data_IF_577952654630
#
_entry.id   IF_577952654630
#
_cell.length_a   1.000
_cell.length_b   1.000
_cell.length_c   1.000
_cell.angle_alpha   90.00
_cell.angle_beta   90.00
_cell.angle_gamma   90.00
#
_symmetry.space_group_name_H-M   'P 1'
#
loop_
_entity.id
_entity.type
_entity.pdbx_description
1 polymer ?
#
# COMPACT_ATOMS: atom_id res chain seq x y z
N UNK A 1 -168.18 46.11 -152.52
CA UNK A 1 -167.21 46.20 -151.54
C UNK A 1 -166.06 44.69 -151.05
N UNK A 2 -166.93 43.84 -151.45
CA UNK A 2 -165.99 42.04 -151.14
C UNK A 2 -164.82 42.04 -152.53
N UNK A 3 -165.36 42.59 -154.02
CA UNK A 3 -163.97 42.64 -154.84
C UNK A 3 -162.70 43.42 -154.13
N UNK A 4 -163.13 44.64 -153.34
CA UNK A 4 -161.84 45.45 -153.54
C UNK A 4 -161.29 44.65 -152.33
N UNK A 5 -161.29 44.20 -151.34
CA UNK A 5 -161.10 43.37 -149.86
C UNK A 5 -160.27 42.05 -150.89
N UNK A 6 -160.62 41.71 -151.79
CA UNK A 6 -160.35 40.13 -152.19
C UNK A 6 -158.78 40.21 -153.20
N UNK A 7 -159.02 42.02 -153.88
CA UNK A 7 -157.72 42.44 -154.94
C UNK A 7 -156.34 42.74 -154.23
N UNK A 8 -156.95 43.38 -152.43
CA UNK A 8 -155.94 43.53 -151.82
C UNK A 8 -155.31 42.29 -151.03
N UNK A 9 -156.61 41.28 -150.88
CA UNK A 9 -155.69 39.68 -150.41
C UNK A 9 -155.07 39.33 -151.24
N UNK A 10 -155.33 38.92 -152.44
CA UNK A 10 -154.45 38.52 -153.08
C UNK A 10 -153.37 39.32 -153.65
N UNK A 11 -152.88 40.67 -153.50
CA UNK A 11 -152.11 41.63 -153.53
C UNK A 11 -151.01 40.98 -153.05
N UNK A 12 -151.30 41.41 -151.31
CA UNK A 12 -150.71 40.89 -149.85
C UNK A 12 -149.89 39.73 -150.06
N UNK A 13 -150.58 38.75 -150.45
CA UNK A 13 -150.37 37.55 -150.70
C UNK A 13 -149.49 37.08 -151.37
N UNK A 14 -149.47 38.28 -152.45
CA UNK A 14 -148.34 37.91 -153.79
C UNK A 14 -146.85 38.61 -153.37
N UNK A 15 -147.08 39.94 -152.85
CA UNK A 15 -146.02 40.65 -151.95
C UNK A 15 -145.21 39.91 -151.07
N UNK A 16 -145.84 38.99 -149.87
CA UNK A 16 -145.06 37.99 -148.84
C UNK A 16 -144.88 36.70 -149.56
N UNK A 17 -145.01 36.36 -150.54
CA UNK A 17 -144.64 35.32 -151.55
C UNK A 17 -143.14 35.90 -152.32
N UNK A 18 -143.21 36.66 -152.74
CA UNK A 18 -141.98 37.12 -153.24
C UNK A 18 -140.80 37.56 -152.55
N UNK A 19 -140.99 38.59 -150.91
CA UNK A 19 -140.40 38.60 -149.95
C UNK A 19 -140.02 37.08 -149.36
N UNK A 20 -140.87 36.32 -149.57
CA UNK A 20 -140.39 35.32 -148.78
C UNK A 20 -139.50 34.34 -149.32
N UNK A 21 -139.29 34.44 -151.23
CA UNK A 21 -138.62 33.65 -151.72
C UNK A 21 -137.33 34.20 -152.26
N UNK A 22 -137.43 35.92 -152.21
CA UNK A 22 -136.23 36.32 -152.23
C UNK A 22 -135.17 37.03 -151.02
N UNK A 23 -135.99 36.38 -149.63
CA UNK A 23 -135.21 36.85 -148.60
C UNK A 23 -134.39 35.89 -148.35
N UNK A 24 -133.94 34.03 -148.42
CA UNK A 24 -133.28 33.71 -148.75
C UNK A 24 -131.90 33.49 -149.20
N UNK A 25 -132.30 34.14 -150.97
CA UNK A 25 -130.67 34.15 -151.58
C UNK A 25 -130.27 35.60 -151.29
N UNK A 26 -130.99 36.52 -150.44
CA UNK A 26 -130.38 37.74 -150.18
C UNK A 26 -129.93 37.78 -148.73
N UNK A 27 -130.17 36.76 -148.25
CA UNK A 27 -129.06 36.36 -146.70
C UNK A 27 -127.97 35.68 -147.25
N UNK A 28 -128.10 34.57 -148.01
CA UNK A 28 -126.91 34.01 -148.53
C UNK A 28 -125.75 34.83 -149.23
N UNK A 29 -126.25 35.88 -149.95
CA UNK A 29 -125.63 36.81 -150.94
C UNK A 29 -124.82 37.49 -149.48
N UNK A 30 -125.44 38.36 -148.43
CA UNK A 30 -124.76 39.40 -147.25
C UNK A 30 -123.94 38.59 -146.27
N UNK A 31 -124.09 36.93 -146.28
CA UNK A 31 -123.22 35.83 -145.52
C UNK A 31 -121.78 35.93 -146.10
N UNK A 32 -122.06 35.30 -147.24
CA UNK A 32 -121.00 35.40 -147.90
C UNK A 32 -120.12 36.78 -147.91
N UNK A 33 -120.84 38.22 -148.38
CA UNK A 33 -119.93 39.15 -147.93
C UNK A 33 -119.24 39.54 -146.70
N UNK A 34 -119.95 39.02 -145.81
CA UNK A 34 -119.69 39.21 -145.13
C UNK A 34 -118.93 38.54 -144.34
N UNK A 35 -118.75 37.23 -144.68
CA UNK A 35 -118.09 36.65 -143.88
C UNK A 35 -116.32 36.37 -144.44
N UNK A 36 -116.48 37.29 -146.07
CA UNK A 36 -115.28 37.45 -146.47
C UNK A 36 -114.62 38.62 -145.54
N UNK A 37 -115.30 39.61 -145.64
CA UNK A 37 -115.06 40.96 -144.48
C UNK A 37 -114.32 40.73 -143.43
N UNK A 38 -114.95 39.74 -142.69
CA UNK A 38 -114.71 38.77 -141.86
C UNK A 38 -113.44 38.30 -141.23
N UNK A 39 -113.40 37.54 -142.27
CA UNK A 39 -111.90 36.59 -142.42
C UNK A 39 -111.04 37.51 -142.89
N UNK A 40 -110.59 38.83 -143.66
CA UNK A 40 -109.82 39.95 -144.03
C UNK A 40 -109.13 40.63 -142.63
N UNK A 41 -110.79 40.76 -141.42
CA UNK A 41 -109.84 41.84 -140.34
C UNK A 41 -110.17 40.83 -138.93
N UNK A 42 -110.10 39.53 -139.11
CA UNK A 42 -110.12 39.08 -137.87
C UNK A 42 -108.39 38.71 -137.64
N UNK A 43 -107.44 39.09 -136.32
CA UNK A 43 -106.51 39.01 -136.30
C UNK A 43 -106.71 37.44 -135.58
N UNK A 44 -105.97 36.98 -136.14
CA UNK A 44 -105.36 35.22 -135.43
C UNK A 44 -106.15 34.43 -136.37
N UNK A 45 -105.39 33.38 -137.27
CA UNK A 45 -105.92 32.57 -138.15
C UNK A 45 -105.77 31.32 -136.98
N UNK A 46 -106.58 30.13 -137.47
CA UNK A 46 -106.43 28.76 -136.49
C UNK A 46 -104.91 28.24 -136.41
N UNK A 47 -104.03 28.37 -137.50
CA UNK A 47 -102.73 27.85 -137.18
C UNK A 47 -101.73 28.83 -136.65
N UNK A 48 -102.48 30.11 -136.02
CA UNK A 48 -101.43 30.84 -135.54
C UNK A 48 -101.97 30.47 -133.51
N UNK A 49 -103.31 30.62 -133.48
CA UNK A 49 -103.69 30.03 -132.09
C UNK A 49 -102.72 28.83 -131.92
N UNK A 50 -102.51 27.75 -132.84
CA UNK A 50 -102.45 26.48 -132.55
C UNK A 50 -100.56 26.97 -132.02
N UNK A 51 -99.69 27.52 -133.34
CA UNK A 51 -98.98 28.21 -133.10
C UNK A 51 -98.41 28.77 -131.66
N UNK A 52 -99.33 29.84 -130.68
CA UNK A 52 -99.48 29.90 -129.53
C UNK A 52 -99.34 29.03 -128.51
N UNK A 53 -100.27 28.59 -128.44
CA UNK A 53 -100.33 26.83 -127.49
C UNK A 53 -99.14 26.23 -128.05
N UNK A 54 -98.64 25.96 -128.81
CA UNK A 54 -97.95 25.06 -128.68
C UNK A 54 -96.54 25.82 -128.39
N UNK A 55 -96.33 27.06 -128.65
CA UNK A 55 -95.52 28.14 -128.21
C UNK A 55 -95.17 28.48 -126.36
N UNK A 56 -96.83 28.17 -126.04
CA UNK A 56 -96.93 28.12 -124.50
C UNK A 56 -96.65 26.79 -123.86
N UNK A 57 -96.98 26.04 -124.03
CA UNK A 57 -96.06 24.73 -124.01
C UNK A 57 -94.71 24.47 -123.96
N UNK A 58 -94.27 24.90 -125.00
CA UNK A 58 -92.90 24.85 -125.33
C UNK A 58 -92.10 25.63 -124.02
N UNK A 59 -92.96 27.05 -124.14
CA UNK A 59 -92.06 27.83 -122.94
C UNK A 59 -92.14 27.35 -121.16
N UNK A 60 -93.74 26.50 -120.67
CA UNK A 60 -93.60 25.84 -119.58
C UNK A 60 -93.21 24.57 -119.93
N UNK A 61 -92.80 23.83 -120.81
CA UNK A 61 -91.50 22.53 -120.28
C UNK A 61 -90.22 23.02 -120.40
N UNK A 62 -89.75 24.37 -121.48
CA UNK A 62 -88.87 24.69 -120.54
C UNK A 62 -88.57 25.15 -119.39
N UNK A 63 -89.81 25.84 -118.84
CA UNK A 63 -89.75 26.79 -117.17
C UNK A 63 -89.28 25.39 -116.45
N UNK A 64 -90.12 24.34 -116.65
CA UNK A 64 -89.98 22.74 -115.83
C UNK A 64 -88.71 22.39 -116.08
N UNK A 65 -88.11 22.21 -117.16
CA UNK A 65 -86.93 21.76 -117.55
C UNK A 65 -85.84 22.71 -116.32
N UNK A 66 -85.96 23.53 -117.12
CA UNK A 66 -84.76 24.74 -116.12
C UNK A 66 -85.08 24.72 -114.99
N UNK A 67 -86.48 24.66 -114.14
CA UNK A 67 -86.77 24.50 -112.36
C UNK A 67 -86.16 23.09 -111.89
N UNK A 68 -86.51 22.02 -112.71
CA UNK A 68 -85.76 20.72 -112.68
C UNK A 68 -84.30 20.62 -112.56
N UNK A 69 -83.80 21.48 -113.82
CA UNK A 69 -82.11 21.60 -113.48
C UNK A 69 -81.25 22.38 -112.10
N UNK A 70 -82.15 23.52 -111.76
CA UNK A 70 -82.39 24.53 -110.47
C UNK A 70 -81.97 23.59 -109.65
N UNK A 71 -83.26 22.63 -109.46
CA UNK A 71 -83.60 21.83 -108.32
C UNK A 71 -82.42 20.76 -108.19
N UNK A 72 -81.76 19.85 -109.25
CA UNK A 72 -81.31 19.02 -109.12
C UNK A 72 -79.61 19.60 -108.65
N UNK A 73 -79.36 20.85 -109.47
CA UNK A 73 -78.10 21.67 -109.35
C UNK A 73 -78.22 21.86 -107.09
N UNK A 74 -79.19 22.36 -106.82
CA UNK A 74 -79.34 23.28 -105.27
C UNK A 74 -79.92 21.69 -104.39
N UNK A 75 -80.30 20.45 -104.97
CA UNK A 75 -79.88 19.27 -104.29
C UNK A 75 -78.32 18.67 -104.10
N UNK A 76 -78.08 18.81 -105.09
CA UNK A 76 -76.63 18.32 -105.35
C UNK A 76 -75.62 18.68 -104.72
N UNK A 77 -75.59 20.25 -104.36
CA UNK A 77 -75.17 21.25 -103.36
C UNK A 77 -75.77 20.83 -102.20
N UNK A 78 -76.88 20.53 -101.72
CA UNK A 78 -77.02 20.31 -100.60
C UNK A 78 -76.55 19.03 -100.42
N UNK A 79 -76.46 18.07 -100.65
CA UNK A 79 -75.59 16.76 -100.65
C UNK A 79 -74.53 16.65 -100.57
N UNK A 80 -73.54 17.70 -101.58
CA UNK A 80 -72.14 17.79 -101.08
C UNK A 80 -72.06 18.79 -99.72
N UNK A 81 -72.89 19.59 -99.24
CA UNK A 81 -72.83 20.52 -97.90
C UNK A 81 -72.46 19.47 -96.85
N UNK A 82 -73.82 18.64 -96.90
CA UNK A 82 -74.37 17.18 -95.71
C UNK A 82 -73.18 16.27 -95.69
N UNK A 83 -72.10 16.06 -96.78
CA UNK A 83 -71.12 14.97 -96.18
C UNK A 83 -69.86 15.85 -96.05
N UNK A 84 -70.19 17.00 -96.77
CA UNK A 84 -68.46 18.03 -95.42
C UNK A 84 -69.11 17.92 -93.89
N UNK A 85 -70.55 18.48 -93.96
CA UNK A 85 -70.71 18.29 -92.44
C UNK A 85 -70.94 17.35 -91.61
N UNK A 86 -71.24 15.83 -92.05
CA UNK A 86 -71.08 14.54 -91.48
C UNK A 86 -69.21 14.45 -91.50
N UNK A 87 -68.67 14.64 -92.33
CA UNK A 87 -67.13 14.56 -92.02
C UNK A 87 -66.37 15.71 -90.82
N UNK A 88 -66.89 16.64 -91.22
CA UNK A 88 -66.34 17.62 -89.49
C UNK A 88 -67.01 17.21 -88.34
N UNK A 89 -68.08 16.69 -88.59
CA UNK A 89 -68.77 16.23 -86.82
C UNK A 89 -67.70 15.21 -86.58
N UNK A 90 -67.57 13.92 -87.54
CA UNK A 90 -66.68 12.82 -87.63
C UNK A 90 -65.12 13.54 -86.94
N UNK A 91 -64.81 14.26 -87.28
CA UNK A 91 -63.29 14.94 -86.97
C UNK A 91 -63.31 15.39 -85.55
N UNK A 92 -64.42 16.19 -85.44
CA UNK A 92 -64.42 17.43 -84.23
C UNK A 92 -64.65 16.08 -83.21
N UNK A 93 -65.82 14.49 -83.25
CA UNK A 93 -65.77 13.23 -82.03
C UNK A 93 -64.47 12.94 -82.08
N UNK A 94 -63.30 13.04 -82.96
CA UNK A 94 -61.93 12.48 -82.43
C UNK A 94 -61.51 13.07 -82.54
N UNK A 95 -61.83 14.46 -82.24
CA UNK A 95 -60.65 15.77 -81.21
C UNK A 95 -60.78 15.35 -80.03
N UNK A 96 -62.60 15.57 -79.75
CA UNK A 96 -62.88 15.51 -78.41
C UNK A 96 -62.58 14.31 -77.73
N UNK A 97 -62.63 13.21 -78.18
CA UNK A 97 -61.77 12.05 -77.93
C UNK A 97 -60.29 12.52 -77.22
N UNK A 98 -59.29 13.04 -77.86
CA UNK A 98 -58.16 13.19 -77.67
C UNK A 98 -58.02 13.95 -76.49
N UNK A 99 -58.83 15.26 -76.63
CA UNK A 99 -59.02 16.11 -75.70
C UNK A 99 -59.46 15.98 -74.53
N UNK A 100 -60.33 14.44 -74.13
CA UNK A 100 -61.05 14.11 -72.68
C UNK A 100 -59.83 12.77 -72.82
N UNK A 101 -59.06 12.41 -73.24
CA UNK A 101 -58.11 11.59 -73.22
C UNK A 101 -56.90 12.21 -72.72
N UNK A 102 -56.49 13.27 -73.03
CA UNK A 102 -55.52 14.33 -72.54
C UNK A 102 -55.77 14.92 -71.36
N UNK A 103 -57.02 15.66 -70.89
CA UNK A 103 -57.69 15.90 -69.92
C UNK A 103 -57.34 14.94 -68.82
N UNK A 104 -57.62 13.52 -68.81
CA UNK A 104 -57.63 12.39 -67.98
C UNK A 104 -56.06 12.16 -67.70
N UNK A 105 -55.23 12.23 -68.93
CA UNK A 105 -54.22 11.93 -68.19
C UNK A 105 -53.34 13.27 -67.48
N UNK A 106 -54.08 14.47 -67.95
CA UNK A 106 -53.39 15.51 -66.86
C UNK A 106 -53.93 15.50 -65.62
N UNK A 107 -55.19 15.05 -64.87
CA UNK A 107 -55.61 14.84 -64.28
C UNK A 107 -54.66 13.75 -63.75
N UNK A 108 -54.42 12.57 -63.93
CA UNK A 108 -53.63 11.52 -63.45
C UNK A 108 -52.24 11.78 -62.74
N UNK A 109 -51.62 12.74 -63.76
CA UNK A 109 -50.41 13.03 -63.48
C UNK A 109 -50.17 14.32 -62.36
N UNK A 110 -51.28 15.30 -62.77
CA UNK A 110 -51.81 15.90 -61.47
C UNK A 110 -52.07 15.46 -59.85
N UNK A 111 -52.64 14.00 -60.28
CA UNK A 111 -52.94 13.48 -58.56
C UNK A 111 -51.38 12.90 -58.34
N UNK A 112 -50.84 12.23 -59.35
CA UNK A 112 -49.34 11.92 -59.17
C UNK A 112 -48.47 12.25 -58.48
N UNK A 113 -48.26 13.60 -59.39
CA UNK A 113 -47.47 15.16 -58.53
C UNK A 113 -47.72 15.06 -57.09
N UNK A 114 -48.77 15.68 -56.61
CA UNK A 114 -49.51 15.92 -55.82
C UNK A 114 -49.32 14.47 -54.99
N UNK A 115 -49.42 13.23 -54.56
CA UNK A 115 -48.95 11.97 -53.99
C UNK A 115 -47.32 11.79 -53.44
N UNK A 116 -46.69 12.58 -55.25
CA UNK A 116 -45.48 12.38 -54.65
C UNK A 116 -44.91 13.52 -54.06
N UNK A 117 -45.41 14.85 -54.22
CA UNK A 117 -44.79 16.08 -53.18
C UNK A 117 -45.34 15.46 -51.64
N UNK A 118 -46.40 15.15 -51.42
CA UNK A 118 -46.51 14.65 -50.06
C UNK A 118 -45.86 13.69 -49.55
N UNK A 119 -45.67 12.50 -50.40
CA UNK A 119 -44.35 11.47 -49.95
C UNK A 119 -43.52 11.89 -49.79
N UNK A 120 -42.59 13.22 -50.51
CA UNK A 120 -41.03 13.87 -50.35
C UNK A 120 -41.27 14.99 -49.23
N UNK A 121 -42.78 15.55 -49.08
CA UNK A 121 -42.43 16.44 -47.72
C UNK A 121 -42.42 15.83 -46.44
N UNK A 122 -43.40 13.90 -46.45
CA UNK A 122 -43.14 12.93 -45.32
C UNK A 122 -41.55 12.91 -45.01
N UNK A 123 -40.90 12.53 -46.20
CA UNK A 123 -39.75 11.71 -46.08
C UNK A 123 -38.90 12.84 -45.90
N UNK A 124 -38.85 14.11 -46.15
CA UNK A 124 -37.72 15.54 -45.29
C UNK A 124 -37.94 15.36 -44.08
N UNK A 125 -39.84 15.14 -43.52
CA UNK A 125 -40.27 15.74 -42.15
C UNK A 125 -39.47 14.33 -41.54
N UNK A 126 -38.84 13.36 -41.74
CA UNK A 126 -38.17 11.78 -41.02
C UNK A 126 -37.23 12.54 -41.67
N UNK A 127 -36.18 13.28 -42.31
CA UNK A 127 -34.96 13.05 -42.50
C UNK A 127 -34.58 14.30 -41.13
N UNK A 128 -35.31 15.54 -41.11
CA UNK A 128 -35.14 16.76 -40.35
C UNK A 128 -35.45 15.72 -38.32
N UNK A 129 -36.17 14.67 -38.72
CA UNK A 129 -36.15 14.24 -37.34
C UNK A 129 -35.27 13.12 -36.77
N UNK A 130 -34.43 12.47 -37.76
CA UNK A 130 -33.58 11.71 -37.49
C UNK A 130 -32.14 12.51 -37.55
N UNK A 131 -32.11 13.60 -38.43
CA UNK A 131 -30.63 14.66 -38.09
C UNK A 131 -30.94 15.17 -36.56
N UNK A 132 -32.40 15.32 -36.23
CA UNK A 132 -31.92 16.08 -34.53
C UNK A 132 -31.93 14.93 -33.72
N UNK A 133 -32.29 13.74 -33.84
CA UNK A 133 -32.45 12.58 -33.27
C UNK A 133 -30.92 12.60 -33.11
N UNK A 134 -30.12 12.59 -34.33
CA UNK A 134 -28.65 12.15 -34.36
C UNK A 134 -27.68 13.39 -33.32
N UNK A 135 -27.85 14.64 -33.27
CA UNK A 135 -27.64 15.49 -32.86
C UNK A 135 -28.10 15.67 -31.48
N UNK A 136 -28.90 15.21 -30.86
CA UNK A 136 -29.21 14.97 -29.52
C UNK A 136 -28.20 13.17 -28.98
N UNK A 137 -28.07 12.43 -29.52
CA UNK A 137 -27.59 11.30 -29.20
C UNK A 137 -25.51 11.63 -29.37
N UNK A 138 -25.17 12.68 -30.51
CA UNK A 138 -23.72 12.94 -30.43
C UNK A 138 -23.61 13.75 -29.40
N UNK A 139 -24.47 14.80 -28.66
CA UNK A 139 -24.51 15.75 -27.37
C UNK A 139 -24.66 14.72 -26.46
N UNK A 140 -25.12 14.13 -26.26
CA UNK A 140 -25.62 13.30 -24.75
C UNK A 140 -24.08 12.24 -24.80
N UNK A 141 -23.48 11.93 -25.89
CA UNK A 141 -22.00 10.93 -26.13
C UNK A 141 -21.35 11.40 -25.77
N UNK A 142 -21.24 13.37 -25.93
CA UNK A 142 -19.88 14.28 -25.38
C UNK A 142 -19.99 14.41 -24.25
N UNK A 143 -21.12 14.55 -23.60
CA UNK A 143 -21.24 15.01 -22.17
C UNK A 143 -20.89 13.02 -21.35
N UNK A 144 -21.25 12.25 -21.97
CA UNK A 144 -20.81 11.32 -21.16
C UNK A 144 -19.08 10.70 -21.07
N UNK A 145 -18.77 11.49 -22.77
CA UNK A 145 -17.01 11.07 -23.17
C UNK A 145 -16.57 12.43 -21.91
N UNK A 146 -16.62 13.67 -21.76
CA UNK A 146 -16.65 14.43 -20.54
C UNK A 146 -16.97 13.88 -19.23
N UNK A 147 -17.79 13.56 -18.92
CA UNK A 147 -18.14 12.31 -17.37
C UNK A 147 -16.89 11.91 -17.28
N UNK A 148 -16.51 10.39 -18.32
CA UNK A 148 -15.43 9.43 -18.54
C UNK A 148 -14.17 10.19 -18.26
N UNK A 149 -14.06 11.11 -18.73
CA UNK A 149 -12.29 11.91 -18.54
C UNK A 149 -12.32 12.34 -17.59
N UNK A 150 -13.50 12.80 -16.53
CA UNK A 150 -13.22 13.36 -15.46
C UNK A 150 -13.06 12.16 -14.55
N UNK A 151 -13.89 11.22 -14.35
CA UNK A 151 -13.91 9.84 -13.66
C UNK A 151 -12.56 8.82 -14.24
N UNK A 152 -11.49 9.77 -15.09
CA UNK A 152 -10.16 8.88 -15.72
C UNK A 152 -9.73 9.61 -14.61
N UNK A 153 -9.59 11.24 -14.66
CA UNK A 153 -8.51 12.03 -13.40
C UNK A 153 -8.79 11.51 -12.25
N UNK A 154 -9.99 11.56 -11.59
CA UNK A 154 -10.15 11.45 -10.49
C UNK A 154 -9.94 9.90 -9.66
N UNK A 155 -9.62 8.84 -10.95
CA UNK A 155 -8.98 7.61 -10.65
C UNK A 155 -7.80 7.46 -10.58
N UNK A 156 -6.98 8.43 -11.25
CA UNK A 156 -5.55 8.50 -11.27
C UNK A 156 -5.13 9.21 -10.12
N UNK A 157 -6.03 10.22 -10.12
CA UNK A 157 -6.07 10.95 -8.89
C UNK A 157 -5.73 9.92 -7.44
N UNK A 158 -6.44 9.36 -7.06
CA UNK A 158 -7.01 8.04 -6.61
C UNK A 158 -6.17 7.31 -6.36
N UNK A 159 -5.41 6.90 -7.58
CA UNK A 159 -4.08 5.54 -7.56
C UNK A 159 -3.24 6.52 -7.25
N UNK A 160 -2.59 7.36 -7.57
CA UNK A 160 -1.54 8.13 -6.99
C UNK A 160 -1.34 8.47 -5.15
N UNK A 161 -2.93 8.71 -5.15
CA UNK A 161 -2.90 8.82 -3.68
C UNK A 161 -2.74 7.41 -2.66
N UNK A 162 -3.05 6.37 -3.29
CA UNK A 162 -2.94 5.00 -3.28
C UNK A 162 -1.64 4.72 -3.02
N UNK A 163 -0.84 5.29 -3.87
CA UNK A 163 0.92 4.82 -4.01
C UNK A 163 1.43 5.52 -3.17
N UNK A 164 0.96 6.54 -3.11
CA UNK A 164 1.62 7.16 -1.45
C UNK A 164 1.51 7.10 -0.63
N UNK A 165 0.37 6.97 -0.30
CA UNK A 165 -0.01 5.70 1.05
C UNK A 165 0.80 4.59 1.07
N UNK A 166 0.57 3.93 0.30
CA UNK A 166 1.63 2.77 0.50
C UNK A 166 3.12 2.77 0.66
N UNK A 167 3.67 3.98 -0.01
CA UNK A 167 4.95 4.75 0.70
C UNK A 167 5.37 4.63 1.55
N UNK A 168 4.04 5.52 1.97
CA UNK A 168 3.97 6.07 3.66
C UNK A 168 3.88 5.26 4.38
N UNK A 169 3.12 4.17 4.20
CA UNK A 169 3.18 2.99 4.98
C UNK A 169 4.62 2.57 5.06
N UNK A 170 4.76 1.77 4.18
CA UNK A 170 6.27 1.06 4.02
C UNK A 170 7.54 1.63 4.76
N UNK A 171 7.21 3.31 4.77
CA UNK A 171 8.27 4.25 5.08
C UNK A 171 7.95 3.92 6.81
N UNK A 172 6.67 3.95 7.00
CA UNK A 172 6.41 3.72 8.97
C UNK A 172 6.59 2.00 9.40
N UNK A 173 6.57 1.24 8.60
CA UNK A 173 6.85 0.08 8.72
C UNK A 173 8.36 -0.25 9.10
N UNK A 174 9.33 0.38 7.77
CA UNK A 174 10.89 0.42 8.22
C UNK A 174 10.97 1.13 9.73
N UNK A 175 10.74 2.01 10.19
CA UNK A 175 10.49 3.05 11.09
C UNK A 175 10.43 2.04 12.59
N UNK A 176 9.36 0.91 12.53
CA UNK A 176 8.77 0.44 13.61
C UNK A 176 9.64 -0.52 13.46
N UNK A 177 10.39 -1.23 12.65
CA UNK A 177 11.48 -2.41 12.44
C UNK A 177 12.46 -1.68 13.26
N UNK A 178 13.33 -0.50 12.55
CA UNK A 178 14.30 0.17 13.28
C UNK A 178 14.12 0.61 14.90
N UNK A 179 12.84 1.09 15.56
CA UNK A 179 12.62 1.39 16.93
C UNK A 179 12.58 -0.38 17.38
N UNK A 180 11.75 -1.26 17.25
CA UNK A 180 11.81 -2.57 17.64
C UNK A 180 13.46 -3.22 17.47
N UNK A 181 14.38 -2.97 16.69
CA UNK A 181 15.96 -3.29 16.96
C UNK A 181 16.52 -2.37 18.08
N UNK A 182 16.40 -0.91 18.03
CA UNK A 182 16.83 -0.46 18.91
C UNK A 182 16.69 -0.85 20.50
N UNK A 183 14.86 -1.28 20.58
CA UNK A 183 14.06 -1.23 22.04
C UNK A 183 15.21 -3.30 22.06
N UNK A 184 15.07 -3.72 21.46
CA UNK A 184 15.95 -4.90 21.19
C UNK A 184 17.31 -5.11 21.97
N UNK A 185 17.81 -4.13 21.32
CA UNK A 185 19.27 -3.53 21.71
C UNK A 185 19.30 -3.12 23.25
N UNK A 186 18.69 -1.94 23.41
CA UNK A 186 18.72 -1.97 24.97
C UNK A 186 18.53 -2.45 25.96
N UNK A 187 17.45 -3.71 25.31
CA UNK A 187 16.96 -4.94 26.04
C UNK A 187 18.01 -6.07 26.36
N UNK A 188 18.95 -6.08 25.60
CA UNK A 188 20.13 -6.23 25.75
C UNK A 188 21.18 -6.13 26.64
N UNK A 189 20.69 -4.31 26.05
CA UNK A 189 21.96 -3.76 26.74
C UNK A 189 21.78 -4.06 28.66
N UNK A 190 20.34 -3.44 28.52
CA UNK A 190 19.53 -3.73 30.02
C UNK A 190 20.13 -4.64 30.66
N UNK A 191 19.55 -6.05 30.14
CA UNK A 191 20.00 -7.37 30.93
C UNK A 191 21.90 -7.60 30.60
N UNK A 192 22.62 -7.28 30.28
CA UNK A 192 23.90 -7.06 30.38
C UNK A 192 24.50 -6.04 31.34
N UNK A 193 24.06 -5.08 31.83
CA UNK A 193 23.45 -3.85 32.73
C UNK A 193 23.94 -4.68 33.79
N UNK A 194 22.45 -5.41 34.32
CA UNK A 194 21.70 -6.05 35.12
C UNK A 194 22.89 -7.22 35.55
N UNK A 195 23.85 -7.58 34.60
CA UNK A 195 24.43 -9.36 34.93
C UNK A 195 25.53 -8.37 35.75
N UNK A 196 25.64 -7.45 34.86
CA UNK A 196 27.49 -7.03 35.37
C UNK A 196 27.13 -6.18 37.16
N UNK A 197 25.44 -5.41 36.57
CA UNK A 197 24.88 -5.05 38.59
C UNK A 197 24.94 -5.82 39.30
N UNK A 198 24.78 -7.63 38.97
CA UNK A 198 24.70 -8.53 39.63
C UNK A 198 26.27 -9.12 40.20
N UNK A 199 26.81 -9.01 39.23
CA UNK A 199 28.43 -9.55 39.57
C UNK A 199 28.83 -8.93 40.42
N UNK A 200 28.69 -7.38 40.56
CA UNK A 200 29.19 -6.17 40.99
C UNK A 200 28.78 -6.20 42.33
N UNK A 201 27.36 -6.34 42.53
CA UNK A 201 26.63 -6.90 43.85
C UNK A 201 26.89 -8.11 44.43
N UNK A 202 27.26 -9.26 43.64
CA UNK A 202 27.99 -10.78 44.42
C UNK A 202 29.32 -10.59 44.96
N UNK A 203 30.01 -9.11 44.25
CA UNK A 203 31.19 -8.91 44.41
C UNK A 203 31.70 -8.10 45.74
N UNK A 204 30.87 -7.39 45.95
CA UNK A 204 30.42 -6.52 47.01
C UNK A 204 30.20 -7.30 48.35
N UNK A 205 28.60 -8.16 47.80
CA UNK A 205 29.10 -9.10 49.16
C UNK A 205 29.93 -10.10 49.63
N UNK A 206 30.42 -10.38 48.14
CA UNK A 206 31.85 -10.99 48.53
C UNK A 206 32.58 -10.53 49.49
N UNK A 207 33.26 -9.22 49.08
CA UNK A 207 33.88 -8.24 49.78
C UNK A 207 33.85 -8.05 51.15
N UNK A 208 32.44 -7.56 51.54
CA UNK A 208 31.71 -7.26 52.61
C UNK A 208 31.86 -8.52 53.87
N UNK A 209 31.64 -9.99 53.11
CA UNK A 209 31.83 -10.97 54.08
C UNK A 209 33.30 -11.21 54.23
N UNK A 210 34.45 -11.04 53.32
CA UNK A 210 35.87 -10.92 53.13
C UNK A 210 36.46 -9.75 54.38
N UNK A 211 35.65 -8.80 54.57
CA UNK A 211 35.80 -7.93 55.31
C UNK A 211 35.09 -8.56 56.62
N UNK A 212 34.12 -8.91 56.54
CA UNK A 212 33.77 -9.30 57.96
C UNK A 212 34.47 -10.62 58.32
N UNK A 213 35.07 -11.34 57.85
CA UNK A 213 35.83 -12.46 58.25
C UNK A 213 37.50 -11.59 58.77
N UNK A 214 37.91 -10.81 58.07
CA UNK A 214 39.10 -10.58 58.42
C UNK A 214 38.93 -9.07 59.35
N UNK A 215 37.77 -8.92 59.87
CA UNK A 215 37.50 -8.00 61.31
C UNK A 215 37.34 -9.22 62.34
N UNK A 216 36.41 -10.46 62.51
CA UNK A 216 36.48 -11.04 62.83
C UNK A 216 37.98 -11.82 63.57
N UNK A 217 39.28 -11.93 62.77
CA UNK A 217 40.20 -12.26 62.84
C UNK A 217 41.19 -11.45 63.25
N UNK A 218 41.01 -9.91 62.76
CA UNK A 218 41.80 -8.68 63.60
C UNK A 218 40.90 -8.77 65.09
N UNK A 219 39.72 -9.30 65.41
CA UNK A 219 39.52 -9.64 66.32
C UNK A 219 39.76 -10.49 67.99
N UNK A 220 39.91 -11.49 66.88
CA UNK A 220 40.73 -12.65 67.44
C UNK A 220 42.23 -12.81 68.00
N UNK A 221 43.16 -11.64 66.44
CA UNK A 221 43.84 -11.30 67.13
C UNK A 221 44.29 -10.71 68.36
N UNK A 222 43.42 -9.09 68.31
CA UNK A 222 43.61 -8.07 69.60
C UNK A 222 43.17 -9.43 70.62
N UNK A 223 42.34 -9.93 70.89
CA UNK A 223 41.53 -10.60 72.17
C UNK A 223 43.36 -11.91 72.19
N UNK A 224 43.56 -12.60 71.64
CA UNK A 224 45.30 -13.03 71.45
C UNK A 224 46.57 -11.91 72.24
N UNK A 225 46.18 -11.13 71.35
CA UNK A 225 47.34 -10.19 72.29
C UNK A 225 47.04 -9.68 73.51
N UNK A 226 45.64 -8.96 73.86
CA UNK A 226 45.22 -8.58 74.70
C UNK A 226 45.36 -10.12 76.16
N UNK A 227 45.54 -11.16 75.49
CA UNK A 227 45.62 -12.11 76.53
C UNK A 227 47.20 -12.15 76.42
N UNK A 228 48.32 -11.90 75.52
CA UNK A 228 49.49 -12.06 75.54
C UNK A 228 49.69 -11.27 76.44
N UNK A 229 49.20 -9.60 76.31
CA UNK A 229 49.46 -9.04 77.37
C UNK A 229 49.11 -8.71 78.86
N UNK A 230 47.96 -9.30 79.23
CA UNK A 230 47.48 -10.16 80.21
C UNK A 230 48.47 -10.84 80.77
N UNK A 231 49.31 -12.09 79.96
CA UNK A 231 50.16 -13.09 80.45
C UNK A 231 51.53 -12.11 80.97
N UNK A 232 51.92 -11.21 79.60
CA UNK A 232 52.78 -10.34 80.03
C UNK A 232 52.71 -9.49 81.38
N UNK A 233 51.26 -9.13 81.51
CA UNK A 233 51.17 -8.36 82.75
C UNK A 233 51.43 -9.18 84.07
N UNK A 234 51.02 -10.59 83.83
CA UNK A 234 50.79 -11.57 85.02
C UNK A 234 52.39 -11.90 85.60
N UNK A 235 52.92 -12.06 84.17
CA UNK A 235 54.31 -12.50 84.34
C UNK A 235 55.63 -10.92 85.36
N UNK A 236 55.40 -10.20 84.68
CA UNK A 236 55.28 -8.57 85.19
C UNK A 236 54.98 -8.05 86.63
N UNK A 237 54.06 -8.82 86.81
CA UNK A 237 53.11 -9.04 88.63
C UNK A 237 54.04 -10.03 89.16
N UNK A 238 54.30 -11.28 88.48
CA UNK A 238 55.24 -12.20 89.39
C UNK A 238 56.88 -11.81 89.35
N UNK A 239 57.12 -10.80 88.69
CA UNK A 239 58.29 -9.99 88.64
C UNK A 239 58.44 -8.83 89.76
N UNK A 240 57.33 -8.32 89.76
CA UNK A 240 57.61 -7.00 90.91
C UNK A 240 57.25 -7.80 92.14
N UNK A 241 56.68 -9.05 92.44
CA UNK A 241 56.50 -9.43 93.43
C UNK A 241 57.86 -9.95 94.15
N UNK A 242 58.52 -10.91 92.93
CA UNK A 242 59.91 -11.27 93.34
C UNK A 242 60.70 -10.24 93.80
N UNK A 243 60.66 -8.67 93.05
CA UNK A 243 61.49 -7.63 93.48
C UNK A 243 61.11 -6.98 94.81
N UNK A 244 59.52 -7.51 95.19
CA UNK A 244 59.22 -7.01 96.81
C UNK A 244 59.98 -8.13 97.40
N UNK A 245 59.73 -8.78 97.11
CA UNK A 245 60.42 -10.33 97.93
C UNK A 245 62.36 -9.84 98.27
N UNK A 246 63.30 -9.08 97.24
CA UNK A 246 64.45 -8.75 97.15
C UNK A 246 64.96 -7.61 98.07
N UNK A 247 63.80 -6.42 98.11
CA UNK A 247 63.57 -5.10 98.33
C UNK A 247 63.82 -5.40 100.02
N UNK A 248 62.65 -6.73 100.68
CA UNK A 248 62.28 -6.71 101.75
C UNK A 248 63.69 -7.69 103.01
N UNK A 249 64.26 -8.38 102.19
CA UNK A 249 65.49 -9.15 102.64
C UNK A 249 66.81 -7.82 102.83
N UNK A 250 67.00 -6.78 102.28
CA UNK A 250 68.02 -6.09 102.52
C UNK A 250 68.04 -4.73 103.49
N UNK A 251 66.92 -4.98 103.98
CA UNK A 251 66.58 -3.61 105.27
C UNK A 251 66.57 -4.18 106.74
N UNK A 252 67.20 -4.95 106.98
CA UNK A 252 67.11 -5.11 108.21
C UNK A 252 68.79 -6.01 108.39
N UNK A 253 70.10 -4.63 108.80
CA UNK A 253 70.77 -5.31 110.09
C UNK A 253 71.73 -4.58 108.86
N UNK A 254 71.95 -2.88 109.85
CA UNK A 254 72.85 -1.88 110.10
C UNK A 254 73.77 -1.87 111.97
N UNK A 255 73.91 -2.89 111.80
CA UNK A 255 75.12 -3.13 113.22
C UNK A 255 76.44 -3.14 112.52
N UNK A 256 77.56 -3.00 111.50
CA UNK A 256 78.88 -3.30 111.64
C UNK A 256 79.41 -2.32 110.96
N UNK A 257 79.07 -0.86 111.43
CA UNK A 257 79.93 0.80 111.21
C UNK A 257 80.65 0.63 112.41
N UNK A 258 80.99 0.20 113.25
CA UNK A 258 81.54 0.60 114.41
C UNK A 258 82.71 -0.56 114.84
N UNK A 259 83.06 -1.48 113.91
CA UNK A 259 83.95 -2.11 114.02
C UNK A 259 85.33 -1.42 112.87
N UNK A 260 85.40 -0.88 111.86
CA UNK A 260 86.19 -1.01 111.18
C UNK A 260 87.16 0.39 111.34
N UNK A 261 86.55 0.92 112.54
CA UNK A 261 87.33 2.14 113.76
C UNK A 261 88.09 2.05 114.53
N UNK A 262 87.57 0.67 114.82
CA UNK A 262 88.50 -0.28 115.76
C UNK A 262 89.85 -0.72 115.53
N UNK A 263 89.34 -1.76 114.36
CA UNK A 263 90.92 -2.12 113.50
C UNK A 263 91.78 -0.91 113.18
N UNK A 264 92.00 0.35 113.14
CA UNK A 264 92.89 1.00 112.31
C UNK A 264 93.50 1.09 113.98
N UNK A 265 92.61 1.39 115.12
CA UNK A 265 93.54 1.78 116.33
C UNK A 265 94.65 0.36 117.02
N UNK A 266 94.00 -0.96 116.41
CA UNK A 266 94.96 -2.44 117.10
C UNK A 266 95.84 -2.50 115.96
N UNK A 267 95.88 -1.58 114.58
CA UNK A 267 97.13 -2.00 113.79
C UNK A 267 98.23 -1.13 114.27
N UNK A 268 98.02 -0.33 115.03
CA UNK A 268 98.94 0.99 115.54
C UNK A 268 99.75 0.55 116.82
N UNK A 269 98.88 -0.31 117.59
CA UNK A 269 99.18 -0.80 118.45
C UNK A 269 100.08 -2.31 118.12
N UNK A 270 99.58 -2.65 117.30
CA UNK A 270 100.69 -4.17 116.88
C UNK A 270 101.79 -3.77 115.99
N UNK A 271 102.02 -2.64 115.22
CA UNK A 271 103.47 -1.98 114.86
C UNK A 271 103.77 -1.89 116.08
N UNK A 272 103.56 -1.38 117.48
CA UNK A 272 104.56 -0.73 118.30
C UNK A 272 104.72 -2.51 119.38
N UNK A 273 103.91 -3.31 119.34
CA UNK A 273 104.26 -4.67 120.11
C UNK A 273 105.38 -5.28 119.07
N UNK A 274 105.21 -5.21 117.86
CA UNK A 274 106.66 -5.79 116.77
C UNK A 274 107.71 -5.00 116.71
N UNK A 275 107.62 -3.54 116.92
CA UNK A 275 109.19 -3.27 117.75
C UNK A 275 110.03 -3.83 119.13
N UNK A 276 108.84 -4.21 120.07
CA UNK A 276 109.41 -5.18 120.96
C UNK A 276 109.46 -6.48 121.01
N UNK A 277 109.07 -7.38 119.69
CA UNK A 277 109.45 -8.56 119.73
C UNK A 277 110.63 -8.58 118.89
N UNK A 278 111.49 -8.10 118.14
CA UNK A 278 112.93 -7.79 117.58
C UNK A 278 113.55 -7.43 118.62
N UNK A 279 113.70 -7.07 119.95
CA UNK A 279 114.41 -6.68 120.99
C UNK A 279 115.17 -8.05 121.68
N UNK A 280 113.69 -8.84 121.91
CA UNK A 280 113.85 -10.20 122.02
C UNK A 280 114.34 -11.42 120.96
N UNK A 281 114.82 -10.83 119.93
CA UNK A 281 116.24 -11.78 119.66
C UNK A 281 116.19 -12.61 121.01
N UNK A 282 117.06 -13.83 120.64
CA UNK A 282 117.89 -14.30 120.75
C UNK A 282 118.58 -15.17 122.55
N UNK A 283 117.30 -15.76 123.30
CA UNK A 283 117.57 -16.68 123.76
C UNK A 283 116.17 -17.58 123.70
N UNK A 284 116.67 -18.76 122.77
CA UNK A 284 115.71 -19.75 122.69
C UNK A 284 116.06 -20.90 120.69
N UNK A 285 117.28 -20.82 120.92
CA UNK A 285 117.83 -21.61 119.92
C UNK A 285 117.18 -23.24 119.86
N UNK A 286 116.49 -23.65 119.42
CA UNK A 286 116.53 -25.26 119.01
C UNK A 286 115.15 -25.49 117.71
N UNK A 287 115.53 -26.45 117.19
CA UNK A 287 114.49 -27.63 116.49
C UNK A 287 114.12 -26.66 115.32
N UNK A 288 114.85 -26.54 113.59
CA UNK A 288 114.74 -27.77 113.00
C UNK A 288 113.44 -27.58 112.04
N UNK A 289 113.77 -26.83 110.82
CA UNK A 289 114.06 -27.78 109.91
C UNK A 289 112.84 -29.08 109.19
N UNK A 290 112.51 -28.37 108.40
CA UNK A 290 112.39 -28.50 106.60
C UNK A 290 111.89 -30.64 106.39
N UNK A 291 111.60 -30.49 104.64
CA UNK A 291 110.69 -31.57 104.45
C UNK A 291 109.58 -31.58 104.70
N UNK A 292 108.77 -31.67 104.17
CA UNK A 292 107.24 -32.00 104.01
C UNK A 292 106.43 -31.53 102.83
N UNK A 293 106.98 -30.80 101.89
CA UNK A 293 106.04 -30.77 100.53
C UNK A 293 105.34 -32.23 99.76
N UNK A 294 105.85 -33.22 99.92
CA UNK A 294 104.96 -34.51 99.58
C UNK A 294 104.25 -34.90 100.00
N UNK A 295 103.88 -34.70 101.33
CA UNK A 295 103.03 -35.36 102.14
C UNK A 295 101.45 -34.55 102.11
N UNK A 296 101.23 -33.73 102.21
CA UNK A 296 100.16 -33.05 102.04
C UNK A 296 99.69 -33.36 100.43
N UNK A 297 100.02 -33.68 99.55
CA UNK A 297 99.84 -34.07 98.09
C UNK A 297 99.32 -35.52 98.41
N UNK A 298 100.25 -36.01 98.85
CA UNK A 298 99.44 -37.47 99.46
C UNK A 298 98.39 -37.78 100.31
N UNK A 299 98.15 -36.82 101.57
CA UNK A 299 96.70 -37.26 102.22
C UNK A 299 95.83 -36.68 101.35
N UNK A 300 95.96 -35.55 100.45
CA UNK A 300 94.87 -35.26 99.47
C UNK A 300 94.24 -35.81 98.62
N UNK A 301 95.23 -36.50 98.10
CA UNK A 301 94.66 -38.19 96.93
C UNK A 301 94.06 -38.94 98.13
N UNK A 302 94.41 -39.84 99.68
CA UNK A 302 93.95 -40.30 100.03
C UNK A 302 92.86 -39.81 100.81
N UNK A 303 92.49 -38.87 100.81
CA UNK A 303 90.71 -38.11 101.21
C UNK A 303 90.13 -37.91 99.84
N UNK A 304 90.89 -37.80 98.59
CA UNK A 304 89.73 -38.10 97.72
C UNK A 304 89.19 -39.72 97.33
N UNK A 305 90.59 -40.38 97.86
CA UNK A 305 90.35 -42.04 97.49
C UNK A 305 88.97 -42.14 98.23
N UNK A 306 88.89 -42.17 99.63
CA UNK A 306 88.08 -42.13 100.31
C UNK A 306 86.66 -41.64 100.24
N UNK A 307 86.56 -40.88 99.83
CA UNK A 307 85.16 -39.89 99.28
C UNK A 307 84.70 -40.48 98.23
N UNK A 308 85.49 -41.05 97.13
CA UNK A 308 85.16 -41.95 96.01
C UNK A 308 84.56 -43.52 96.52
N UNK A 309 85.44 -43.86 97.60
CA UNK A 309 84.79 -45.25 98.24
C UNK A 309 83.76 -45.08 98.95
N UNK A 310 83.35 -44.29 99.98
CA UNK A 310 81.97 -43.69 100.47
C UNK A 310 80.96 -43.60 99.74
N UNK A 311 80.81 -43.09 98.24
CA UNK A 311 79.81 -43.10 97.15
C UNK A 311 79.77 -43.91 96.59
N UNK A 312 80.99 -44.93 96.39
CA UNK A 312 81.14 -45.84 96.03
C UNK A 312 80.37 -47.30 96.84
N UNK A 313 80.17 -46.99 98.27
CA UNK A 313 80.14 -48.06 99.08
C UNK A 313 77.98 -47.93 99.74
N UNK A 314 77.74 -46.75 99.18
CA UNK A 314 76.84 -46.41 99.58
C UNK A 314 75.61 -46.35 98.29
N UNK A 315 75.89 -46.42 97.20
CA UNK A 315 75.39 -46.11 95.42
C UNK A 315 76.11 -47.91 95.30
N UNK A 316 75.41 -48.89 96.38
CA UNK A 316 75.22 -50.41 96.02
C UNK A 316 74.50 -50.72 94.47
N UNK A 317 76.00 -51.29 94.23
CA UNK A 317 75.39 -51.97 92.66
C UNK A 317 74.24 -52.35 91.53
N UNK A 318 73.67 -50.70 91.07
CA UNK A 318 74.01 -50.78 89.91
C UNK A 318 74.25 -49.16 89.01
N UNK A 319 75.66 -49.19 88.78
CA UNK A 319 75.69 -48.51 87.60
C UNK A 319 75.12 -47.00 87.40
N UNK A 320 75.83 -45.73 86.78
CA UNK A 320 76.61 -46.35 85.94
C UNK A 320 77.95 -45.94 85.73
N UNK A 321 79.07 -45.62 87.08
CA UNK A 321 80.03 -45.31 87.78
C UNK A 321 81.34 -46.23 87.34
N UNK A 322 80.44 -47.59 87.38
CA UNK A 322 81.52 -48.65 87.12
C UNK A 322 81.64 -48.74 86.02
N UNK A 323 81.00 -48.13 84.86
CA UNK A 323 81.34 -48.26 83.57
C UNK A 323 82.64 -47.52 82.99
N UNK A 324 82.74 -46.71 83.70
CA UNK A 324 83.98 -45.86 83.37
C UNK A 324 85.45 -45.66 84.18
N UNK A 325 84.96 -46.35 85.34
CA UNK A 325 85.99 -47.42 85.36
C UNK A 325 87.15 -48.21 84.71
N UNK A 326 86.22 -49.09 84.13
CA UNK A 326 86.49 -50.41 83.41
C UNK A 326 87.46 -50.22 81.86
N UNK A 327 87.50 -49.25 81.27
CA UNK A 327 87.91 -48.73 80.07
C UNK A 327 88.38 -47.53 79.60
N UNK A 328 89.68 -46.75 80.80
CA UNK A 328 90.61 -46.49 80.13
C UNK A 328 91.92 -46.12 81.29
N UNK A 329 92.25 -47.49 81.50
CA UNK A 329 93.54 -47.95 80.71
C UNK A 329 94.47 -46.68 80.17
N UNK A 330 95.82 -46.96 81.01
CA UNK A 330 97.07 -47.85 80.53
C UNK A 330 98.24 -48.27 81.44
N UNK A 331 98.84 -49.09 81.01
CA UNK A 331 100.00 -49.93 81.94
C UNK A 331 101.07 -50.54 80.93
N UNK A 332 102.13 -49.89 80.92
CA UNK A 332 103.19 -50.29 80.18
C UNK A 332 104.53 -48.80 80.83
N UNK A 333 105.80 -49.45 81.14
CA UNK A 333 106.35 -50.13 82.56
C UNK A 333 107.14 -48.79 83.01
N UNK A 334 106.77 -48.44 84.15
CA UNK A 334 108.05 -47.54 85.13
C UNK A 334 107.20 -46.73 85.89
N UNK A 335 106.27 -47.07 86.04
CA UNK A 335 105.46 -45.59 87.09
C UNK A 335 105.25 -46.06 88.39
N UNK A 336 104.52 -45.10 89.45
CA UNK A 336 104.30 -45.30 91.05
C UNK A 336 102.59 -45.73 90.64
N UNK A 337 101.89 -46.41 91.31
CA UNK A 337 100.68 -47.01 90.67
C UNK A 337 99.23 -45.69 90.80
N UNK A 338 98.82 -45.83 89.78
CA UNK A 338 97.34 -44.99 89.63
C UNK A 338 96.20 -45.31 90.99
N UNK A 339 95.33 -43.98 91.06
CA UNK A 339 94.74 -44.17 91.68
C UNK A 339 93.10 -45.27 91.53
N UNK A 340 93.34 -45.65 90.29
CA UNK A 340 92.36 -46.50 90.13
C UNK A 340 92.77 -47.74 90.00
N UNK A 341 93.97 -47.71 89.54
CA UNK A 341 94.80 -49.23 90.26
C UNK A 341 95.10 -49.67 91.87
N UNK A 342 94.86 -48.28 92.84
CA UNK A 342 94.82 -48.29 94.48
C UNK A 342 93.20 -48.83 94.78
N UNK A 343 92.11 -48.11 93.71
CA UNK A 343 90.63 -48.44 94.61
C UNK A 343 90.50 -49.93 93.63
N UNK A 344 91.36 -50.46 92.95
CA UNK A 344 90.94 -51.93 92.74
C UNK A 344 91.63 -53.11 93.72
N UNK A 345 93.21 -52.47 93.71
CA UNK A 345 93.59 -53.16 95.43
C UNK A 345 93.00 -53.25 96.49
N UNK A 346 92.34 -52.25 97.26
CA UNK A 346 91.62 -51.82 97.98
C UNK A 346 89.93 -53.08 97.93
N UNK A 347 89.55 -52.96 96.93
CA UNK A 347 87.67 -53.85 96.43
C UNK A 347 88.68 -55.40 97.01
N UNK A 348 89.71 -55.56 96.21
CA UNK A 348 90.02 -57.35 96.84
C UNK A 348 90.31 -57.21 98.28
N UNK A 349 90.91 -56.75 98.83
CA UNK A 349 91.01 -56.60 100.41
C UNK A 349 89.80 -56.46 101.07
N UNK A 350 88.79 -56.29 100.68
CA UNK A 350 87.41 -55.92 100.91
C UNK A 350 86.26 -57.22 101.00
N UNK A 351 86.85 -57.60 99.37
CA UNK A 351 86.49 -59.33 99.45
C UNK A 351 86.99 -60.77 99.90
N UNK A 352 87.95 -60.52 100.73
CA UNK A 352 88.79 -61.40 101.60
C UNK A 352 88.03 -61.07 103.23
#
# INVERSE_FOLDING_TARGET
>A
MIYFALYFGLGFLLAVLLVTFVMPAYRRRIEAKAFRRFRDTMPVSFEEVQAERDRLRAEHAMAVRKLEITSSKASEKSRLLALELERDRSERTRIERVLDQSRSLIADLEGAEASAATALADARARIDATANEAERLKREIAERTEQLSRFERLYEEASLACADLKISLASRESEIDRLNAQASMMKKQSREISKTHNETVNEIQGLELAKASAELRVKQLEEKLQGMMSKLADTEERLERRDRDYALLKGENTASADVDARIAALEADRAHLEAQLLALRQAGDAASSSAGDGKLREELSKMAAQMVQLTALLEGEATPLAAILEKADADQPGAPPSIAARVAALRQKAKA
#
